data_IF_924173514154
#
_entry.id   IF_924173514154
#
_cell.length_a   1.000
_cell.length_b   1.000
_cell.length_c   1.000
_cell.angle_alpha   90.00
_cell.angle_beta   90.00
_cell.angle_gamma   90.00
#
_symmetry.space_group_name_H-M   'P 1'
#
loop_
_entity.id
_entity.type
_entity.pdbx_description
1 polymer ?
#
# COMPACT_ATOMS: atom_id res chain seq x y z
N UNK A 1 -22.34 9.58 -36.94
CA UNK A 1 -21.86 8.41 -36.35
C UNK A 1 -20.54 8.71 -35.01
N UNK A 2 -19.97 9.77 -34.83
CA UNK A 2 -19.17 9.83 -33.63
C UNK A 2 -19.61 10.92 -32.74
N UNK A 3 -20.26 11.75 -33.05
CA UNK A 3 -20.96 12.17 -31.86
C UNK A 3 -21.93 11.80 -30.76
N UNK A 4 -22.75 10.49 -31.84
CA UNK A 4 -23.54 9.67 -30.80
C UNK A 4 -22.42 8.58 -29.78
N UNK A 5 -21.65 8.41 -30.32
CA UNK A 5 -20.38 7.51 -29.67
C UNK A 5 -19.82 8.25 -28.77
N UNK A 6 -18.90 9.33 -28.89
CA UNK A 6 -18.81 10.48 -27.74
C UNK A 6 -20.21 10.73 -26.66
N UNK A 7 -21.33 10.98 -26.98
CA UNK A 7 -22.46 10.89 -25.94
C UNK A 7 -22.37 9.95 -25.23
N UNK A 8 -22.51 8.88 -25.75
CA UNK A 8 -22.31 6.97 -25.46
C UNK A 8 -21.63 7.08 -24.50
N UNK A 9 -20.07 7.27 -24.54
CA UNK A 9 -19.15 7.56 -23.86
C UNK A 9 -18.97 8.55 -22.50
N UNK A 10 -19.73 9.55 -23.43
CA UNK A 10 -19.93 10.46 -21.44
C UNK A 10 -20.70 10.45 -20.98
N UNK A 11 -21.69 9.66 -21.38
CA UNK A 11 -22.92 9.51 -20.25
C UNK A 11 -22.30 8.11 -19.65
N UNK A 12 -21.80 6.86 -20.27
CA UNK A 12 -21.50 6.13 -19.45
C UNK A 12 -20.33 6.66 -18.53
N UNK A 13 -19.45 7.68 -18.55
CA UNK A 13 -18.55 8.15 -17.62
C UNK A 13 -19.12 8.97 -16.50
N UNK A 14 -20.50 9.62 -16.74
CA UNK A 14 -21.33 10.30 -15.37
C UNK A 14 -21.69 9.02 -14.76
N UNK A 15 -22.71 8.27 -15.35
CA UNK A 15 -23.32 7.13 -15.00
C UNK A 15 -21.70 6.25 -14.00
N UNK A 16 -20.88 5.99 -14.33
CA UNK A 16 -19.81 5.27 -13.94
C UNK A 16 -18.71 6.33 -12.40
N UNK A 17 -18.92 7.57 -12.58
CA UNK A 17 -18.57 8.81 -11.47
C UNK A 17 -20.02 8.79 -10.76
N UNK A 18 -21.26 8.74 -10.91
CA UNK A 18 -22.43 8.91 -10.13
C UNK A 18 -21.85 7.61 -8.95
N UNK A 19 -21.98 6.02 -10.01
CA UNK A 19 -22.21 5.16 -9.16
C UNK A 19 -20.78 5.05 -8.21
N UNK A 20 -19.61 5.34 -8.87
CA UNK A 20 -18.41 5.46 -7.72
C UNK A 20 -18.15 6.25 -6.77
N UNK A 21 -19.09 7.26 -6.55
CA UNK A 21 -19.54 8.42 -5.30
C UNK A 21 -20.28 8.28 -4.54
N UNK A 22 -21.58 6.91 -4.82
CA UNK A 22 -21.90 6.23 -3.67
C UNK A 22 -21.56 5.71 -2.44
N UNK A 23 -21.39 6.54 -0.98
CA UNK A 23 -21.01 6.07 -0.05
C UNK A 23 -21.96 5.32 0.82
N UNK A 24 -21.75 4.37 1.92
CA UNK A 24 -21.77 3.45 2.84
C UNK A 24 -22.75 3.95 3.90
N UNK A 25 -24.21 3.88 3.80
CA UNK A 25 -24.92 4.78 5.12
C UNK A 25 -23.99 4.09 6.65
N UNK A 26 -24.50 4.54 7.40
CA UNK A 26 -24.48 4.32 8.84
C UNK A 26 -22.64 3.75 9.27
N UNK A 27 -21.43 4.80 8.68
CA UNK A 27 -20.40 4.41 8.85
C UNK A 27 -19.52 4.22 10.25
N UNK A 28 -20.50 4.82 11.19
CA UNK A 28 -20.31 5.12 12.65
C UNK A 28 -20.09 3.40 13.55
N UNK A 29 -21.19 3.17 12.89
CA UNK A 29 -21.70 1.22 13.28
C UNK A 29 -20.27 0.54 13.18
N UNK A 30 -19.23 0.73 11.89
CA UNK A 30 -18.78 -0.44 11.41
C UNK A 30 -17.49 -0.22 11.60
N UNK A 31 -17.09 -1.59 11.63
CA UNK A 31 -15.10 -1.76 11.95
C UNK A 31 -14.62 -2.13 11.35
N UNK A 32 -13.33 -0.99 10.89
CA UNK A 32 -12.19 -1.40 9.91
C UNK A 32 -11.04 -1.81 11.01
N UNK A 33 -10.38 -3.69 10.42
CA UNK A 33 -9.43 -3.57 11.06
C UNK A 33 -8.09 -3.28 10.35
N UNK A 34 -6.81 -2.67 10.71
CA UNK A 34 -6.06 -2.37 9.66
C UNK A 34 -4.68 -2.94 10.65
N UNK A 35 -3.27 -3.93 9.74
CA UNK A 35 -2.01 -3.88 10.19
C UNK A 35 -1.62 -3.25 9.43
N UNK A 36 -0.21 -3.15 10.54
CA UNK A 36 0.74 -2.08 10.62
C UNK A 36 0.69 -1.22 10.36
N UNK A 37 0.04 -0.29 11.31
CA UNK A 37 -0.23 0.76 11.68
C UNK A 37 0.56 1.77 12.71
N UNK A 38 1.76 1.46 12.78
CA UNK A 38 3.01 1.70 13.68
C UNK A 38 3.62 3.43 13.12
N UNK A 39 3.48 3.21 11.30
CA UNK A 39 4.14 4.17 10.46
C UNK A 39 2.99 3.62 8.94
N UNK A 40 3.49 5.41 8.32
CA UNK A 40 3.40 5.18 6.95
C UNK A 40 1.32 5.16 6.48
N UNK A 41 1.15 4.23 5.64
CA UNK A 41 -0.20 4.01 5.25
C UNK A 41 -1.35 3.97 6.19
N UNK A 42 -0.66 2.94 6.39
CA UNK A 42 -1.52 2.24 7.82
C UNK A 42 -1.80 3.51 9.17
N UNK A 43 -1.17 3.84 9.82
CA UNK A 43 -1.13 4.83 10.49
C UNK A 43 -1.90 5.93 10.18
N UNK A 44 -1.67 6.69 9.03
CA UNK A 44 -2.08 7.51 8.08
C UNK A 44 -4.10 7.44 8.10
N UNK A 45 -4.30 6.19 7.96
CA UNK A 45 -5.57 5.64 7.21
C UNK A 45 -6.20 5.33 8.75
N UNK A 46 -5.78 4.95 10.15
CA UNK A 46 -6.26 4.59 11.08
C UNK A 46 -6.77 6.44 11.40
N UNK A 47 -6.40 6.81 11.32
CA UNK A 47 -6.13 8.25 11.66
C UNK A 47 -7.50 9.17 10.93
N UNK A 48 -7.41 8.85 9.68
CA UNK A 48 -8.27 9.46 9.22
C UNK A 48 -9.20 8.75 8.77
N UNK A 49 -9.64 7.46 9.20
CA UNK A 49 -10.96 6.78 9.31
C UNK A 49 -11.38 6.87 10.92
N UNK A 50 -10.60 7.45 12.12
CA UNK A 50 -10.74 7.85 13.07
C UNK A 50 -11.82 9.13 12.85
N UNK A 51 -11.28 10.23 11.97
CA UNK A 51 -11.45 11.63 11.49
C UNK A 51 -13.09 11.74 11.38
N UNK A 52 -13.14 10.25 10.39
CA UNK A 52 -14.34 10.41 9.98
C UNK A 52 -15.13 9.68 10.97
N UNK A 53 -15.13 9.27 12.03
CA UNK A 53 -15.75 8.85 13.32
C UNK A 53 -16.28 6.94 13.00
N UNK A 54 -15.53 6.65 12.27
CA UNK A 54 -15.74 4.82 12.39
C UNK A 54 -14.97 4.48 13.51
N UNK A 55 -15.13 3.21 13.60
CA UNK A 55 -14.40 2.12 14.56
C UNK A 55 -13.43 1.78 14.33
N UNK A 56 -12.19 2.07 14.62
CA UNK A 56 -10.53 1.53 14.23
C UNK A 56 -10.51 0.69 15.27
N UNK A 57 -9.78 -0.56 14.57
CA UNK A 57 -8.86 -1.75 14.96
C UNK A 57 -7.76 -1.64 14.44
N UNK A 58 -7.12 -0.86 15.44
CA UNK A 58 -5.60 -1.04 14.75
C UNK A 58 -4.29 -1.40 15.42
N UNK A 59 -3.81 -2.43 14.19
CA UNK A 59 -2.37 -3.63 14.36
C UNK A 59 -1.39 -2.72 14.27
N UNK A 60 -0.58 -3.02 15.63
CA UNK A 60 0.84 -2.45 15.51
C UNK A 60 1.57 -3.16 15.99
N UNK A 61 2.82 -3.57 14.98
CA UNK A 61 4.41 -4.67 15.85
C UNK A 61 4.62 -4.08 17.14
N UNK A 62 4.85 -2.93 17.38
CA UNK A 62 5.62 -2.64 18.38
C UNK A 62 4.34 -1.46 19.43
N UNK A 63 4.71 -1.59 20.46
CA UNK A 63 4.36 -0.94 22.02
C UNK A 63 4.49 0.16 21.57
N UNK A 64 4.97 1.03 21.15
CA UNK A 64 5.80 2.84 21.45
C UNK A 64 4.71 3.01 20.12
N UNK A 65 4.81 2.38 18.58
CA UNK A 65 4.05 2.86 17.72
C UNK A 65 2.87 2.72 18.27
N UNK A 66 1.69 1.44 19.06
CA UNK A 66 0.21 1.48 19.31
C UNK A 66 -0.14 2.83 20.12
N UNK A 67 1.07 2.83 21.11
CA UNK A 67 1.07 4.04 22.05
C UNK A 67 0.75 5.33 21.28
N UNK A 68 1.83 5.50 20.73
CA UNK A 68 1.75 6.83 20.26
C UNK A 68 0.38 6.91 19.15
N UNK A 69 -0.10 6.11 18.59
CA UNK A 69 -1.46 6.16 17.82
C UNK A 69 -2.30 6.35 18.46
N UNK A 70 -2.56 6.15 19.60
CA UNK A 70 -3.55 5.81 20.74
C UNK A 70 -3.47 7.41 21.38
N UNK A 71 -2.37 7.86 21.68
CA UNK A 71 -2.74 9.53 21.88
C UNK A 71 -2.76 10.47 21.39
N UNK A 72 -2.92 10.07 19.58
CA UNK A 72 -3.00 11.52 18.66
C UNK A 72 -4.68 11.05 18.32
N UNK A 73 -5.20 10.06 19.14
CA UNK A 73 -6.61 9.63 18.25
C UNK A 73 -7.65 9.35 19.62
N UNK A 74 -9.31 9.50 18.51
CA UNK A 74 -10.22 9.48 19.91
C UNK A 74 -10.22 7.94 20.57
N UNK A 75 -10.87 7.78 21.51
CA UNK A 75 -11.72 6.52 21.91
C UNK A 75 -12.37 5.62 21.17
N UNK A 76 -12.77 6.09 20.17
CA UNK A 76 -13.17 5.01 19.03
C UNK A 76 -12.06 4.59 18.22
N UNK A 77 -10.92 4.76 17.73
CA UNK A 77 -9.57 3.92 17.94
C UNK A 77 -8.78 3.29 19.01
N UNK A 78 -9.09 1.90 18.63
CA UNK A 78 -8.30 0.74 19.79
C UNK A 78 -7.02 0.05 19.13
N UNK A 79 -6.10 -0.07 19.94
CA UNK A 79 -4.64 -0.57 19.26
C UNK A 79 -4.67 -1.91 19.79
N UNK A 80 -3.58 -2.96 19.24
CA UNK A 80 -3.41 -4.12 19.55
C UNK A 80 -2.30 -4.32 18.70
N UNK A 81 -1.58 -5.20 19.92
CA UNK A 81 -0.35 -5.86 19.10
C UNK A 81 -0.06 -7.31 18.47
N UNK A 82 0.28 -6.74 17.30
CA UNK A 82 0.20 -8.01 16.79
C UNK A 82 1.40 -7.99 15.46
N UNK A 83 2.08 -9.17 16.24
CA UNK A 83 3.49 -9.49 15.09
C UNK A 83 2.58 -10.92 13.97
N UNK A 84 2.45 -10.37 12.55
CA UNK A 84 1.87 -11.50 11.62
C UNK A 84 3.11 -12.43 10.94
N UNK A 85 4.52 -12.17 11.80
CA UNK A 85 5.24 -13.63 11.58
C UNK A 85 4.51 -15.06 12.63
N UNK A 86 4.47 -14.62 13.53
CA UNK A 86 4.05 -15.71 14.75
C UNK A 86 1.91 -15.98 14.70
N UNK A 87 1.80 -17.20 14.71
CA UNK A 87 0.39 -17.78 14.83
C UNK A 87 -0.22 -17.13 16.09
N UNK A 88 0.34 -17.37 16.98
CA UNK A 88 0.02 -17.26 18.16
C UNK A 88 -0.54 -15.70 18.51
N UNK A 89 0.56 -14.80 18.04
CA UNK A 89 -0.34 -13.37 17.87
C UNK A 89 -1.08 -13.09 17.09
N UNK A 90 -1.01 -13.68 15.75
CA UNK A 90 -2.18 -13.57 14.98
C UNK A 90 -3.89 -13.86 15.91
N UNK A 91 -3.51 -15.28 16.49
CA UNK A 91 -4.42 -15.87 17.05
C UNK A 91 -5.34 -14.74 18.77
N UNK A 92 -4.26 -14.36 19.11
CA UNK A 92 -4.76 -13.35 20.14
C UNK A 92 -5.38 -12.03 19.30
N UNK A 93 -4.91 -11.51 18.67
CA UNK A 93 -5.51 -10.01 17.58
C UNK A 93 -6.69 -10.64 17.06
N UNK A 94 -7.27 -11.73 16.53
CA UNK A 94 -8.37 -12.34 16.09
C UNK A 94 -9.54 -12.58 17.12
N UNK A 95 -8.91 -12.95 18.52
CA UNK A 95 -9.84 -13.42 19.58
C UNK A 95 -10.05 -11.83 20.07
N UNK A 96 -9.20 -11.13 20.04
CA UNK A 96 -9.39 -9.87 20.88
C UNK A 96 -10.28 -8.82 19.72
N UNK A 97 -10.38 -9.32 18.20
CA UNK A 97 -11.36 -8.43 17.56
C UNK A 97 -12.75 -9.05 17.65
N UNK A 98 -12.89 -10.28 17.73
CA UNK A 98 -13.99 -10.53 17.72
C UNK A 98 -14.71 -10.96 18.74
N UNK A 99 -13.91 -10.03 20.21
CA UNK A 99 -15.00 -9.85 21.27
C UNK A 99 -14.99 -8.08 21.36
N UNK A 100 -14.64 -7.52 20.05
CA UNK A 100 -14.70 -6.20 20.32
C UNK A 100 -16.32 -6.15 18.93
N UNK A 101 -15.92 -6.31 18.01
CA UNK A 101 -17.05 -6.45 16.94
C UNK A 101 -18.29 -7.81 17.10
N UNK A 102 -18.29 -8.56 18.34
CA UNK A 102 -18.68 -9.40 18.93
C UNK A 102 -18.77 -10.61 18.18
N UNK A 103 -19.77 -11.68 18.23
CA UNK A 103 -19.80 -13.14 17.29
C UNK A 103 -20.77 -12.58 16.00
N UNK A 104 -20.70 -12.05 15.92
CA UNK A 104 -21.27 -11.93 14.24
C UNK A 104 -21.15 -13.41 13.45
N UNK A 105 -21.93 -13.78 13.04
CA UNK A 105 -22.19 -15.53 12.55
C UNK A 105 -22.33 -14.94 11.30
N UNK A 106 -22.47 -13.80 10.70
CA UNK A 106 -22.73 -13.67 9.54
C UNK A 106 -21.49 -13.07 9.41
N UNK A 107 -21.65 -14.52 8.40
CA UNK A 107 -20.09 -14.47 7.71
C UNK A 107 -20.89 -13.60 6.60
N UNK A 108 -21.91 -13.65 5.81
CA UNK A 108 -22.83 -12.93 4.86
C UNK A 108 -23.33 -14.05 4.23
N UNK A 109 -23.04 -14.74 2.88
CA UNK A 109 -22.92 -16.14 2.23
C UNK A 109 -21.82 -15.71 0.96
N UNK A 110 -20.83 -15.01 0.99
CA UNK A 110 -20.31 -13.95 2.01
C UNK A 110 -20.13 -12.61 1.77
N UNK A 111 -20.31 -11.98 0.68
CA UNK A 111 -20.47 -10.56 -0.20
C UNK A 111 -18.94 -9.91 0.55
N UNK A 112 -18.04 -11.11 0.56
CA UNK A 112 -16.66 -10.45 0.49
C UNK A 112 -15.70 -9.68 -0.56
N UNK A 113 -15.52 -8.69 -0.77
CA UNK A 113 -14.88 -8.01 -1.80
C UNK A 113 -13.65 -7.72 -1.47
N UNK A 114 -12.44 -8.26 -2.18
CA UNK A 114 -11.06 -8.07 -2.60
C UNK A 114 -10.50 -7.38 -3.04
N UNK A 115 -10.01 -6.10 -2.99
CA UNK A 115 -9.39 -5.11 -3.52
C UNK A 115 -7.95 -4.59 -3.19
N UNK A 116 -7.39 -4.64 -4.28
CA UNK A 116 -5.60 -4.50 -4.72
C UNK A 116 -5.78 -3.01 -4.75
N UNK A 117 -4.43 -2.23 -4.00
CA UNK A 117 -4.04 -0.91 -3.96
C UNK A 117 -2.36 -1.15 -4.44
N UNK A 118 -2.27 -0.81 -5.28
CA UNK A 118 -0.73 -0.99 -6.17
C UNK A 118 -0.31 0.70 -6.02
N UNK A 119 0.20 1.09 -4.95
CA UNK A 119 0.98 2.24 -5.20
C UNK A 119 1.93 2.40 -6.00
N UNK A 120 2.33 3.60 -6.60
CA UNK A 120 3.81 4.29 -6.81
C UNK A 120 4.62 4.62 -5.77
N UNK A 121 5.72 4.97 -6.38
CA UNK A 121 6.76 5.58 -5.58
C UNK A 121 6.51 6.55 -4.21
N UNK A 122 6.18 6.33 -3.41
CA UNK A 122 5.90 7.05 -1.82
C UNK A 122 6.87 7.39 -0.71
N UNK A 123 6.64 8.04 -0.49
CA UNK A 123 8.16 8.09 0.85
C UNK A 123 7.85 7.97 2.00
N UNK A 124 8.09 6.60 2.63
CA UNK A 124 7.67 6.51 3.54
C UNK A 124 8.99 6.15 4.55
N UNK A 125 8.90 5.38 5.84
CA UNK A 125 10.27 5.47 6.12
C UNK A 125 10.96 4.15 5.91
N UNK A 126 10.07 2.99 5.61
CA UNK A 126 10.53 1.98 4.62
C UNK A 126 11.29 2.16 3.21
N UNK A 127 10.70 3.45 2.39
CA UNK A 127 11.47 3.74 1.51
C UNK A 127 12.53 4.76 1.89
N UNK A 128 12.87 5.05 2.64
CA UNK A 128 14.25 6.18 3.34
C UNK A 128 15.36 5.65 2.90
N UNK A 129 15.75 6.71 1.57
CA UNK A 129 17.21 6.37 0.53
C UNK A 129 18.40 5.98 1.84
N UNK A 130 18.40 6.81 3.13
CA UNK A 130 19.58 6.23 4.19
C UNK A 130 19.09 4.73 4.81
N UNK A 131 18.23 4.38 5.08
CA UNK A 131 18.28 3.10 5.71
C UNK A 131 18.09 2.56 4.72
N UNK A 132 17.81 2.34 3.72
CA UNK A 132 17.90 1.50 2.54
C UNK A 132 19.32 1.50 2.03
N UNK A 133 19.93 2.16 1.75
CA UNK A 133 21.28 2.16 1.71
C UNK A 133 22.03 1.61 3.04
N UNK A 134 22.00 2.03 3.97
CA UNK A 134 22.34 0.94 5.37
C UNK A 134 22.63 -0.41 4.99
N UNK A 135 20.76 -0.99 5.04
CA UNK A 135 20.52 -2.04 5.29
C UNK A 135 21.56 -2.59 3.89
N UNK A 136 21.40 -1.88 2.28
CA UNK A 136 21.90 -3.02 1.41
C UNK A 136 23.69 -2.58 1.53
N UNK A 137 24.04 -2.08 2.35
CA UNK A 137 25.76 -2.08 2.68
C UNK A 137 26.31 -3.34 3.39
N UNK A 138 25.24 -3.28 4.28
CA UNK A 138 25.34 -4.20 5.81
C UNK A 138 25.15 -5.96 4.76
N UNK A 139 24.11 -5.51 3.97
CA UNK A 139 24.18 -7.06 3.42
C UNK A 139 25.01 -7.32 2.17
N UNK A 140 25.48 -5.99 1.41
CA UNK A 140 26.57 -6.29 0.76
C UNK A 140 27.94 -7.20 1.43
N UNK A 141 28.40 -6.27 2.74
CA UNK A 141 29.46 -6.87 3.60
C UNK A 141 29.16 -8.16 3.67
N UNK A 142 27.98 -8.65 4.26
CA UNK A 142 27.94 -9.95 4.87
C UNK A 142 27.74 -11.07 3.95
N UNK A 143 28.04 -10.31 2.55
CA UNK A 143 27.93 -11.35 1.39
C UNK A 143 29.01 -11.87 0.94
N UNK A 144 28.81 -13.30 0.42
CA UNK A 144 30.04 -14.46 0.25
C UNK A 144 31.19 -13.42 -1.00
N UNK A 145 32.24 -13.81 -0.41
CA UNK A 145 33.53 -13.47 -2.39
C UNK A 145 32.80 -13.80 -3.26
N UNK A 146 32.02 -14.54 -3.86
CA UNK A 146 31.77 -15.22 -5.00
C UNK A 146 30.52 -14.24 -5.61
N UNK A 147 29.86 -13.98 -4.82
CA UNK A 147 28.28 -13.17 -4.99
C UNK A 147 29.11 -11.46 -5.21
N UNK A 148 30.02 -10.87 -4.68
CA UNK A 148 30.60 -9.41 -4.78
C UNK A 148 31.22 -9.58 -6.11
N UNK A 149 31.80 -10.81 -6.73
CA UNK A 149 32.84 -11.07 -7.94
C UNK A 149 31.83 -10.93 -8.63
N UNK A 150 30.50 -11.41 -8.35
CA UNK A 150 29.32 -11.62 -9.47
C UNK A 150 28.72 -10.69 -9.77
N UNK A 151 28.37 -9.65 -9.14
CA UNK A 151 27.67 -8.73 -8.96
C UNK A 151 28.70 -7.09 -9.40
N UNK A 152 29.43 -7.31 -8.71
CA UNK A 152 30.80 -6.17 -9.24
C UNK A 152 30.27 -5.02 -8.14
N UNK A 153 31.39 -4.16 -8.32
CA UNK A 153 30.87 -3.42 -7.02
C UNK A 153 30.22 -2.19 -7.82
N UNK A 154 30.97 -1.97 -8.92
CA UNK A 154 30.16 -0.83 -10.05
C UNK A 154 28.87 -1.25 -10.07
N UNK A 155 28.43 -2.36 -9.89
CA UNK A 155 26.57 -2.39 -9.76
C UNK A 155 25.86 -1.94 -8.40
N UNK A 156 27.15 -2.28 -7.28
CA UNK A 156 26.35 -1.55 -5.91
C UNK A 156 26.20 -0.13 -5.89
N UNK A 157 27.67 0.59 -6.89
CA UNK A 157 27.76 1.45 -6.64
C UNK A 157 26.48 2.45 -7.15
N UNK A 158 26.21 2.15 -8.97
CA UNK A 158 25.50 2.52 -9.34
C UNK A 158 23.66 1.76 -8.73
N UNK A 159 23.68 1.21 -7.99
CA UNK A 159 22.16 0.63 -7.27
C UNK A 159 21.92 1.53 -6.14
N UNK A 160 23.00 2.40 -5.18
CA UNK A 160 23.12 3.03 -4.10
C UNK A 160 22.58 4.37 -4.81
N UNK A 161 23.05 4.62 -5.80
CA UNK A 161 23.00 6.14 -6.91
C UNK A 161 21.57 5.96 -7.26
N UNK A 162 20.94 4.97 -7.74
CA UNK A 162 19.59 4.52 -8.28
C UNK A 162 19.00 4.90 -7.12
N UNK A 163 18.78 4.23 -6.27
CA UNK A 163 17.92 4.35 -4.53
C UNK A 163 17.80 6.14 -4.29
N UNK A 164 19.04 6.74 -4.35
CA UNK A 164 19.04 8.15 -4.09
C UNK A 164 17.95 8.94 -4.89
N UNK A 165 18.74 8.86 -6.58
CA UNK A 165 17.33 9.21 -7.33
C UNK A 165 16.21 8.51 -7.48
N UNK A 166 15.80 7.31 -6.71
CA UNK A 166 14.74 6.92 -6.72
C UNK A 166 13.69 8.01 -5.76
N UNK A 167 14.51 8.28 -4.54
CA UNK A 167 14.37 8.91 -2.76
C UNK A 167 13.76 10.38 -3.83
N UNK A 168 14.28 11.26 -4.88
CA UNK A 168 14.03 12.34 -5.23
C UNK A 168 13.09 12.16 -5.76
N UNK A 169 12.74 11.39 -6.59
CA UNK A 169 10.96 11.20 -7.55
C UNK A 169 9.99 10.48 -6.82
N UNK A 170 10.25 10.26 -5.49
CA UNK A 170 9.35 9.89 -4.84
C UNK A 170 8.07 10.91 -4.37
N UNK A 171 6.87 11.08 -4.29
CA UNK A 171 6.15 11.43 -3.93
C UNK A 171 5.80 11.61 -1.79
N UNK A 172 5.76 12.87 -2.00
CA UNK A 172 5.82 13.25 -0.58
C UNK A 172 4.24 12.68 0.25
N UNK A 173 3.46 13.28 -0.74
CA UNK A 173 1.87 12.88 -0.25
C UNK A 173 1.13 11.79 -0.37
N UNK A 174 1.50 11.28 0.72
CA UNK A 174 0.66 9.85 1.41
C UNK A 174 -0.84 9.74 0.82
N UNK A 175 -1.38 10.99 1.09
CA UNK A 175 -3.01 10.93 0.93
C UNK A 175 -3.51 10.66 -0.21
N UNK A 176 -2.99 10.25 -1.49
CA UNK A 176 -2.87 9.91 -2.35
C UNK A 176 -3.32 8.11 -2.45
N UNK A 177 -2.96 7.80 -1.90
CA UNK A 177 -3.11 6.30 -1.54
C UNK A 177 -3.92 5.99 0.12
N UNK A 178 -4.14 7.02 0.82
CA UNK A 178 -4.84 6.95 2.08
C UNK A 178 -6.15 7.23 1.64
N UNK A 179 -6.65 8.08 0.26
CA UNK A 179 -7.97 8.60 0.10
C UNK A 179 -8.39 6.93 -1.06
N UNK A 180 -7.90 6.41 -1.47
CA UNK A 180 -7.95 5.24 -2.61
C UNK A 180 -7.99 4.10 -1.43
N UNK A 181 -7.60 4.39 -0.43
CA UNK A 181 -8.31 3.46 0.54
C UNK A 181 -9.35 3.68 1.56
N UNK A 182 -9.67 4.97 1.80
CA UNK A 182 -10.96 5.37 2.27
C UNK A 182 -12.10 5.21 1.33
N UNK A 183 -11.85 5.46 -0.07
CA UNK A 183 -12.84 5.43 -1.07
C UNK A 183 -13.31 3.31 -1.06
N UNK A 184 -12.14 2.72 -0.85
CA UNK A 184 -12.08 1.44 -1.39
C UNK A 184 -13.19 0.84 -0.10
N UNK A 185 -12.64 1.37 1.47
CA UNK A 185 -13.17 1.11 2.38
C UNK A 185 -15.29 1.91 2.52
N UNK A 186 -15.24 2.49 2.27
CA UNK A 186 -16.61 3.65 2.51
C UNK A 186 -17.62 4.10 1.05
N UNK A 187 -16.88 2.96 -0.11
CA UNK A 187 -18.19 3.26 -1.29
C UNK A 187 -19.04 1.77 -1.14
N UNK A 188 -20.01 2.25 -2.06
CA UNK A 188 -20.65 1.10 -2.17
C UNK A 188 -20.45 -0.03 -3.33
N UNK A 189 -19.81 0.80 -4.12
CA UNK A 189 -18.75 0.50 -5.12
C UNK A 189 -17.77 0.36 -5.82
N UNK A 190 -16.96 -0.12 -5.03
CA UNK A 190 -15.58 0.04 -4.85
C UNK A 190 -14.78 -0.49 -6.01
N UNK A 191 -13.70 0.13 -6.63
CA UNK A 191 -13.01 -0.75 -7.78
C UNK A 191 -12.33 -1.96 -6.94
N UNK A 192 -12.15 -2.95 -7.83
CA UNK A 192 -10.96 -3.79 -7.44
C UNK A 192 -9.65 -3.53 -7.72
N UNK A 193 -8.99 -2.71 -8.62
CA UNK A 193 -7.47 -2.29 -8.94
C UNK A 193 -7.88 -0.69 -8.44
N UNK A 194 -6.64 -0.31 -7.40
CA UNK A 194 -6.74 1.18 -7.26
C UNK A 194 -4.94 1.43 -7.99
N UNK A 195 -4.76 2.51 -8.47
CA UNK A 195 -3.52 2.70 -9.12
C UNK A 195 -3.05 4.04 -7.94
N UNK A 196 -2.85 4.31 -6.93
CA UNK A 196 -2.79 5.66 -6.85
C UNK A 196 -0.80 5.95 -7.11
N UNK A 197 -1.02 7.37 -7.82
CA UNK A 197 0.27 7.54 -7.87
C UNK A 197 0.06 7.91 -9.86
N UNK A 198 0.90 8.72 -10.29
CA UNK A 198 1.04 9.35 -11.76
C UNK A 198 1.56 8.50 -12.08
N UNK A 199 2.92 7.90 -11.57
CA UNK A 199 3.55 7.09 -11.87
C UNK A 199 3.18 5.95 -12.10
N UNK A 200 2.45 5.15 -10.86
CA UNK A 200 1.58 3.66 -11.22
C UNK A 200 0.43 3.63 -12.04
N UNK A 201 -0.05 4.77 -13.08
CA UNK A 201 -1.21 4.92 -14.40
C UNK A 201 -0.10 5.40 -15.18
N UNK A 202 0.75 5.94 -15.34
CA UNK A 202 1.49 6.43 -16.63
C UNK A 202 2.68 5.32 -17.38
N UNK A 203 3.10 4.58 -16.24
CA UNK A 203 4.25 3.94 -16.36
C UNK A 203 4.03 2.59 -16.42
N UNK A 204 3.83 2.45 -15.05
CA UNK A 204 3.35 0.62 -14.40
C UNK A 204 1.89 -0.02 -15.21
N UNK A 205 0.79 0.84 -15.14
CA UNK A 205 -0.03 0.15 -15.91
C UNK A 205 0.23 0.27 -17.45
N UNK A 206 0.86 1.08 -18.46
CA UNK A 206 1.13 0.70 -19.72
C UNK A 206 1.65 -0.38 -19.64
N UNK A 207 2.83 -0.34 -19.14
CA UNK A 207 3.90 -1.65 -18.90
C UNK A 207 3.69 -2.39 -18.78
N UNK A 208 2.59 -3.34 -17.72
CA UNK A 208 1.47 -4.22 -17.62
C UNK A 208 0.87 -4.86 -18.74
N UNK A 209 1.12 -4.02 -19.42
CA UNK A 209 0.20 -4.78 -21.12
C UNK A 209 1.24 -4.64 -22.04
N UNK A 210 2.29 -4.35 -21.79
CA UNK A 210 3.42 -4.29 -22.97
C UNK A 210 3.63 -6.02 -22.94
N UNK A 211 4.10 -6.25 -24.38
CA UNK A 211 5.20 -7.76 -24.63
C UNK A 211 6.01 -7.69 -23.40
N UNK A 212 6.78 -9.00 -22.99
CA UNK A 212 7.31 -9.32 -21.88
C UNK A 212 8.85 -8.73 -22.21
N UNK A 213 9.26 -9.14 -24.06
CA UNK A 213 10.41 -9.05 -24.45
C UNK A 213 10.95 -7.41 -24.63
N UNK A 214 9.52 -6.42 -24.64
CA UNK A 214 9.67 -4.89 -24.22
C UNK A 214 10.54 -4.34 -23.23
N UNK A 215 9.46 -5.10 -22.20
CA UNK A 215 9.94 -4.85 -20.62
C UNK A 215 10.90 -5.24 -20.26
N UNK A 216 11.57 -6.25 -21.00
CA UNK A 216 12.98 -7.16 -20.70
C UNK A 216 14.23 -6.32 -21.22
N UNK A 217 13.72 -5.70 -22.12
CA UNK A 217 14.63 -4.88 -23.05
C UNK A 217 14.93 -3.20 -22.80
N UNK A 218 13.65 -2.99 -21.89
CA UNK A 218 13.31 -1.80 -21.15
C UNK A 218 14.60 -1.78 -19.92
N UNK A 219 14.54 -3.00 -19.01
CA UNK A 219 15.01 -2.96 -17.87
C UNK A 219 16.05 -3.36 -18.03
N UNK A 220 16.37 -3.74 -19.20
CA UNK A 220 17.77 -4.39 -19.62
C UNK A 220 19.07 -2.93 -20.47
N UNK A 221 18.21 -1.78 -20.31
CA UNK A 221 18.94 -1.13 -20.78
C UNK A 221 19.05 0.54 -19.65
N UNK A 222 17.96 0.23 -18.55
CA UNK A 222 17.84 1.38 -17.56
C UNK A 222 18.87 0.83 -16.60
N UNK A 223 18.49 -0.48 -16.05
CA UNK A 223 19.03 -1.21 -14.81
C UNK A 223 20.73 -1.75 -15.11
N UNK A 224 21.82 -0.87 -14.16
CA UNK A 224 22.70 -1.83 -14.47
C UNK A 224 23.41 -3.33 -14.65
N UNK A 225 23.63 -3.66 -15.54
CA UNK A 225 23.69 -5.48 -15.64
C UNK A 225 25.03 -5.82 -14.28
N UNK A 226 25.53 -6.78 -13.68
CA UNK A 226 25.91 -8.03 -12.64
C UNK A 226 27.31 -7.66 -13.91
N UNK A 227 28.12 -7.94 -12.81
CA UNK A 227 29.77 -7.77 -13.90
C UNK A 227 29.55 -9.07 -14.10
N UNK A 228 29.53 -9.82 -13.84
CA UNK A 228 29.25 -10.91 -14.70
C UNK A 228 27.95 -11.87 -14.79
N UNK A 229 27.38 -10.82 -15.49
CA UNK A 229 25.78 -11.46 -16.32
C UNK A 229 26.02 -12.26 -17.36
N UNK A 230 24.93 -13.69 -17.07
CA UNK A 230 25.19 -14.65 -18.03
C UNK A 230 24.56 -14.54 -19.15
#
# INVERSE_FOLDING_TARGET
MWLYLLSLVGLWYLLRLYRERQVVSHLHDKYVFITGCDSGFGNLLARQLDMRGMRVLAACLTEEGAEQLSKKTSDRLETVILDVTKTESIAAATQWVKERVGDKREFSCFGVNVIIIEPGFFKTVATSSEELSRNIKNLWDQSSPDMKEIYGEKFLASYLTGIKSLDQKCTEDLSLVTDCMEHALTSCHPRTRYSPGWDAKLFYLPMSYMPTFLVDAMFCWVFSKPAKAL
#
